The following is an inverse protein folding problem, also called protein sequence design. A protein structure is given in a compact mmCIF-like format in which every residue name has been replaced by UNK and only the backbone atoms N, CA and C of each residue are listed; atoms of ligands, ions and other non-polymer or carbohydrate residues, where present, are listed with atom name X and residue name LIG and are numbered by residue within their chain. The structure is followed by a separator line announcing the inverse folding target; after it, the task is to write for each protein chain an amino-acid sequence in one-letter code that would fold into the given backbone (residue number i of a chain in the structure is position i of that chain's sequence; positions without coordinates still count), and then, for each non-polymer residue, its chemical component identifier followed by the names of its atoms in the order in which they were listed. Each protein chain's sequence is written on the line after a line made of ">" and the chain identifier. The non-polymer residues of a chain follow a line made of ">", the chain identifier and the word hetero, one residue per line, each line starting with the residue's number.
data_IF_365760033347
#
_entry.id   IF_365760033347
#
_cell.length_a   1.000
_cell.length_b   1.000
_cell.length_c   1.000
_cell.angle_alpha   90.00
_cell.angle_beta   90.00
_cell.angle_gamma   90.00
#
_symmetry.space_group_name_H-M   'P 1'
#
loop_
_entity.id
_entity.type
_entity.pdbx_description
1 polymer ?
#
# COMPACT_ATOMS: atom_id res chain seq x y z
N UNK A 1 20.47 -9.78 -16.38
CA UNK A 1 20.26 -8.72 -15.25
C UNK A 1 19.56 -9.86 -14.27
N UNK A 2 18.61 -10.12 -14.42
CA UNK A 2 17.76 -11.45 -13.67
C UNK A 2 18.77 -12.14 -13.15
N UNK A 3 18.93 -13.11 -13.57
CA UNK A 3 20.60 -13.92 -13.54
C UNK A 3 21.13 -13.37 -12.37
N UNK A 4 22.51 -12.27 -12.56
CA UNK A 4 22.82 -11.43 -11.90
C UNK A 4 21.79 -11.34 -10.50
N UNK A 5 20.79 -11.00 -10.21
CA UNK A 5 19.72 -10.08 -9.24
C UNK A 5 19.61 -11.82 -8.07
N UNK A 6 19.50 -12.89 -8.92
CA UNK A 6 19.12 -14.40 -8.53
C UNK A 6 20.46 -14.80 -7.84
N UNK A 7 21.80 -14.52 -8.54
CA UNK A 7 22.83 -14.73 -7.75
C UNK A 7 23.54 -14.24 -6.28
N UNK A 8 23.06 -12.59 -6.42
CA UNK A 8 23.28 -11.62 -5.41
C UNK A 8 23.27 -11.66 -4.10
N UNK A 9 22.11 -12.59 -3.61
CA UNK A 9 22.51 -12.98 -2.45
C UNK A 9 23.62 -14.05 -1.90
N UNK A 10 23.90 -14.92 -2.68
CA UNK A 10 24.72 -15.75 -2.26
C UNK A 10 26.16 -15.40 -2.21
N UNK A 11 26.38 -14.15 -3.12
CA UNK A 11 27.45 -13.79 -3.22
C UNK A 11 28.27 -12.38 -2.55
N UNK A 12 27.13 -11.57 -2.58
CA UNK A 12 26.85 -10.29 -2.09
C UNK A 12 27.17 -10.70 0.17
N UNK A 13 27.56 -9.65 0.48
CA UNK A 13 28.43 -9.58 1.71
C UNK A 13 27.57 -8.73 2.83
N UNK A 14 26.68 -9.21 3.94
CA UNK A 14 25.80 -8.46 4.52
C UNK A 14 26.02 -7.19 4.87
N UNK A 15 25.56 -5.98 4.94
CA UNK A 15 25.71 -4.59 4.70
C UNK A 15 24.45 -4.30 5.84
N UNK A 16 24.17 -4.06 6.82
CA UNK A 16 22.83 -3.42 8.06
C UNK A 16 22.18 -4.64 7.60
N UNK A 17 21.93 -5.83 7.54
CA UNK A 17 20.62 -6.70 7.06
C UNK A 17 20.14 -6.99 5.66
N UNK A 18 21.08 -6.56 4.98
CA UNK A 18 20.73 -6.60 3.05
C UNK A 18 22.11 -7.27 2.84
N UNK A 19 21.84 -8.08 1.44
CA UNK A 19 22.75 -8.88 1.19
C UNK A 19 22.73 -8.59 -0.40
N UNK A 20 22.60 -6.93 -1.12
CA UNK A 20 22.31 -6.54 -1.93
C UNK A 20 23.62 -5.92 -2.99
N UNK A 21 25.07 -5.76 -2.29
CA UNK A 21 26.16 -5.35 -2.33
C UNK A 21 26.73 -6.43 -2.61
N UNK A 22 27.57 -5.98 -4.15
CA UNK A 22 28.72 -7.24 -4.65
C UNK A 22 30.22 -6.19 -4.03
N UNK A 23 31.11 -6.47 -3.76
CA UNK A 23 32.56 -6.13 -3.61
C UNK A 23 33.41 -6.66 -4.98
N UNK A 24 33.89 -5.77 -5.82
CA UNK A 24 34.17 -5.93 -6.77
C UNK A 24 36.11 -5.48 -6.53
N UNK A 25 36.62 -5.06 -5.08
CA UNK A 25 37.56 -4.89 -4.44
C UNK A 25 38.10 -3.28 -4.98
N UNK A 26 38.11 -2.63 -5.57
CA UNK A 26 37.65 -1.26 -6.05
C UNK A 26 36.68 -0.36 -5.95
N UNK A 27 35.52 -1.13 -5.46
CA UNK A 27 34.00 -0.25 -5.51
C UNK A 27 32.94 -1.69 -5.21
N UNK A 28 32.13 -1.04 -4.50
CA UNK A 28 30.39 -1.49 -4.16
C UNK A 28 29.44 -1.47 -5.18
N UNK A 29 29.34 -2.43 -5.94
CA UNK A 29 28.02 -2.68 -6.99
C UNK A 29 26.89 -2.76 -6.38
N UNK A 30 25.54 -2.26 -6.53
CA UNK A 30 24.41 -3.03 -6.02
C UNK A 30 23.67 -3.17 -7.21
N UNK A 31 23.54 -4.42 -7.86
CA UNK A 31 22.56 -4.96 -8.97
C UNK A 31 21.42 -4.49 -9.02
N UNK A 32 20.57 -4.47 -7.86
CA UNK A 32 19.43 -3.86 -8.23
C UNK A 32 19.00 -2.21 -9.06
N UNK A 33 20.24 -1.05 -8.37
CA UNK A 33 20.43 -0.01 -9.51
C UNK A 33 19.95 -0.43 -10.95
N UNK A 34 21.09 -1.19 -11.28
CA UNK A 34 21.40 -1.30 -12.38
C UNK A 34 19.78 -2.01 -13.18
N UNK A 35 19.23 -3.01 -12.35
CA UNK A 35 18.04 -3.44 -12.62
C UNK A 35 16.91 -2.79 -12.71
N UNK A 36 17.14 -1.64 -12.29
CA UNK A 36 15.75 -0.49 -12.45
C UNK A 36 15.71 -0.26 -13.28
N UNK A 37 17.05 0.21 -14.10
CA UNK A 37 17.56 0.86 -15.56
C UNK A 37 16.78 -0.02 -16.78
N UNK A 38 17.57 -1.28 -16.70
CA UNK A 38 17.28 -2.62 -17.47
C UNK A 38 15.73 -2.97 -17.27
N UNK A 39 15.24 -2.88 -15.97
CA UNK A 39 13.55 -3.28 -16.26
C UNK A 39 12.94 -2.31 -17.24
N UNK A 40 13.27 -0.33 -17.05
CA UNK A 40 12.94 0.49 -17.66
C UNK A 40 13.01 0.40 -19.43
N UNK A 41 13.90 0.00 -19.80
CA UNK A 41 14.52 -0.29 -20.68
C UNK A 41 13.52 -1.36 -21.88
N UNK A 42 13.35 -2.37 -20.91
CA UNK A 42 12.78 -3.74 -21.35
C UNK A 42 11.07 -3.33 -21.35
N UNK A 43 10.42 -2.25 -20.27
CA UNK A 43 9.02 -2.53 -20.44
C UNK A 43 8.91 -1.33 -21.12
N UNK A 44 9.75 -0.44 -22.05
CA UNK A 44 9.61 0.32 -22.84
C UNK A 44 9.51 0.22 -24.49
N UNK A 45 10.37 -1.36 -24.78
CA UNK A 45 10.44 -2.16 -25.91
C UNK A 45 9.35 -2.82 -25.89
N UNK A 46 8.49 -2.94 -24.76
CA UNK A 46 7.81 -3.97 -24.98
C UNK A 46 5.90 -3.17 -24.93
N UNK A 47 6.25 -2.17 -24.60
CA UNK A 47 5.12 -0.97 -25.10
C UNK A 47 5.12 -0.21 -26.58
N UNK A 48 6.38 -0.19 -26.86
CA UNK A 48 6.43 0.12 -28.44
C UNK A 48 6.39 -1.11 -28.96
N UNK A 49 5.62 -2.38 -28.32
CA UNK A 49 5.79 -2.98 -29.57
C UNK A 49 4.18 -3.19 -30.72
N UNK A 50 3.95 -3.49 -31.59
CA UNK A 50 3.34 -3.52 -32.52
C UNK A 50 1.59 -4.22 -32.18
N UNK A 51 0.40 -3.48 -31.40
CA UNK A 51 -0.28 -4.85 -31.36
C UNK A 51 -0.14 -4.68 -30.11
N UNK A 52 0.42 -3.61 -29.05
CA UNK A 52 0.63 -4.33 -27.29
C UNK A 52 -0.57 -3.18 -26.71
N UNK A 53 -1.43 -3.88 -26.32
CA UNK A 53 -2.41 -3.06 -25.41
C UNK A 53 -2.46 -3.31 -24.14
N UNK A 54 -2.69 -2.10 -23.18
CA UNK A 54 -3.00 -2.37 -21.58
C UNK A 54 -4.33 -2.81 -21.32
N UNK A 55 -5.25 -2.86 -22.14
CA UNK A 55 -6.53 -3.18 -21.96
C UNK A 55 -6.65 -4.34 -21.91
N UNK A 56 -5.66 -5.71 -22.42
CA UNK A 56 -5.54 -7.14 -22.91
C UNK A 56 -5.28 -7.84 -21.54
N UNK A 57 -5.86 -8.21 -21.00
CA UNK A 57 -4.90 -9.11 -19.90
C UNK A 57 -3.84 -9.29 -20.33
N UNK A 58 -3.55 -10.35 -21.28
CA UNK A 58 -2.44 -10.81 -21.80
C UNK A 58 -1.26 -9.99 -21.44
N UNK A 59 -1.43 -9.08 -22.36
CA UNK A 59 -0.50 -7.96 -22.70
C UNK A 59 0.15 -7.35 -21.05
N UNK A 60 -1.10 -7.09 -20.52
CA UNK A 60 -1.38 -6.81 -19.47
C UNK A 60 0.24 -7.44 -18.22
N UNK A 61 -0.36 -8.94 -17.82
CA UNK A 61 -0.03 -9.86 -17.37
C UNK A 61 1.60 -9.93 -17.63
N UNK A 62 2.19 -9.60 -18.75
CA UNK A 62 3.42 -9.48 -19.51
C UNK A 62 3.89 -8.72 -18.60
N UNK A 63 3.54 -7.54 -19.12
CA UNK A 63 4.23 -6.15 -18.50
C UNK A 63 4.06 -6.40 -16.67
N UNK A 64 3.69 -6.83 -16.40
CA UNK A 64 3.32 -6.49 -14.54
C UNK A 64 4.33 -7.63 -14.40
N UNK A 65 4.62 -8.81 -14.83
CA UNK A 65 5.37 -9.82 -14.69
C UNK A 65 7.04 -9.44 -14.76
N UNK A 66 7.09 -8.03 -15.79
CA UNK A 66 8.43 -7.67 -16.21
C UNK A 66 9.39 -7.21 -15.02
N UNK A 67 8.16 -6.17 -14.51
CA UNK A 67 8.10 -5.75 -13.28
C UNK A 67 8.37 -6.38 -12.13
N UNK A 68 7.34 -7.20 -11.48
CA UNK A 68 7.15 -7.71 -10.34
C UNK A 68 8.19 -8.92 -10.19
N UNK A 69 8.93 -9.49 -11.38
CA UNK A 69 10.02 -10.72 -11.11
C UNK A 69 11.06 -9.77 -10.88
N UNK A 70 11.98 -8.59 -10.91
CA UNK A 70 13.06 -8.31 -10.67
C UNK A 70 12.58 -7.94 -9.05
N UNK A 71 11.14 -7.31 -8.88
CA UNK A 71 10.96 -6.54 -7.73
C UNK A 71 10.78 -7.83 -6.81
N UNK A 72 10.24 -8.77 -7.20
CA UNK A 72 10.59 -10.10 -6.25
C UNK A 72 11.66 -10.67 -5.94
N UNK A 73 13.20 -10.47 -6.70
CA UNK A 73 14.04 -11.05 -6.41
C UNK A 73 14.98 -10.02 -5.22
N UNK A 74 14.57 -8.59 -5.81
CA UNK A 74 14.54 -7.84 -4.50
C UNK A 74 14.49 -7.71 -3.31
N UNK A 75 13.10 -8.16 -3.15
CA UNK A 75 12.73 -8.38 -1.73
C UNK A 75 13.51 -9.14 -0.75
N UNK A 76 13.45 -10.52 -2.13
CA UNK A 76 14.43 -11.63 -1.48
C UNK A 76 16.05 -11.46 -0.78
N UNK A 77 16.08 -10.52 -1.32
CA UNK A 77 17.89 -9.62 -0.97
C UNK A 77 17.69 -8.64 0.39
N UNK A 78 16.38 -8.49 0.63
CA UNK A 78 16.03 -7.97 1.97
C UNK A 78 16.27 -6.18 2.03
N UNK A 79 16.18 -6.21 0.44
CA UNK A 79 16.09 -4.55 -0.09
C UNK A 79 14.62 -3.83 -0.12
N UNK A 80 13.90 -3.63 0.79
CA UNK A 80 12.50 -3.22 0.80
C UNK A 80 12.11 -2.06 -0.49
N UNK A 81 13.39 -1.36 0.20
CA UNK A 81 13.44 0.55 -0.47
C UNK A 81 13.60 0.50 -1.96
N UNK A 82 14.76 -0.38 -2.51
CA UNK A 82 14.68 -0.94 -3.56
C UNK A 82 13.72 -1.44 -4.82
N UNK A 83 12.85 -2.27 -3.76
CA UNK A 83 11.68 -2.76 -4.42
C UNK A 83 10.72 -1.87 -4.51
N UNK A 84 10.07 -0.72 -3.73
CA UNK A 84 9.20 -0.19 -3.64
C UNK A 84 9.44 0.59 -5.24
N UNK A 85 10.32 1.20 -5.48
CA UNK A 85 10.79 1.88 -6.78
C UNK A 85 10.15 1.22 -7.47
N UNK A 86 10.11 -0.26 -7.67
CA UNK A 86 8.92 -0.81 -8.87
C UNK A 86 7.58 0.02 -8.97
N UNK A 87 6.95 0.19 -7.75
CA UNK A 87 5.64 0.26 -8.12
C UNK A 87 5.32 2.27 -8.62
N UNK A 88 6.52 2.83 -9.28
CA UNK A 88 6.31 3.75 -10.02
C UNK A 88 5.94 3.70 -11.46
N UNK A 89 6.33 2.50 -11.47
CA UNK A 89 5.70 1.52 -12.89
C UNK A 89 4.42 1.85 -13.48
N UNK A 90 3.67 1.31 -11.91
CA UNK A 90 2.34 1.14 -12.32
C UNK A 90 1.56 2.38 -12.61
N UNK A 91 2.23 3.39 -12.42
CA UNK A 91 1.69 5.18 -12.69
C UNK A 91 1.94 4.95 -14.40
N UNK A 92 3.15 4.89 -14.79
CA UNK A 92 3.35 4.50 -16.25
C UNK A 92 2.18 4.19 -17.17
N UNK A 93 2.22 2.31 -16.57
CA UNK A 93 1.33 1.48 -17.01
C UNK A 93 -0.43 2.63 -17.09
N UNK A 94 -0.57 3.01 -15.88
CA UNK A 94 -1.99 3.96 -15.88
C UNK A 94 -1.74 4.81 -16.95
N UNK A 95 -1.03 5.46 -17.39
CA UNK A 95 -0.58 6.33 -18.45
C UNK A 95 -0.65 5.68 -19.89
N UNK A 96 -0.84 4.72 -20.05
CA UNK A 96 -0.82 3.67 -21.15
C UNK A 96 -2.37 2.94 -21.39
N UNK A 97 -3.12 3.19 -20.40
CA UNK A 97 -4.13 2.63 -20.57
C UNK A 97 -4.78 2.07 -19.46
N UNK A 98 -4.04 1.32 -18.68
CA UNK A 98 -3.96 0.35 -17.61
C UNK A 98 -5.76 0.59 -17.17
N UNK A 99 -6.99 0.14 -16.42
CA UNK A 99 -7.98 0.47 -15.91
C UNK A 99 -7.23 0.99 -14.41
N UNK A 100 -8.04 2.24 -14.65
CA UNK A 100 -7.95 2.98 -13.01
C UNK A 100 -8.21 2.39 -11.93
N UNK A 101 -9.14 1.56 -12.12
CA UNK A 101 -9.53 0.50 -10.83
C UNK A 101 -7.96 0.01 -10.17
N UNK A 102 -7.05 -0.51 -10.56
CA UNK A 102 -5.27 -1.26 -10.18
C UNK A 102 -4.60 0.40 -9.50
N UNK A 103 -4.96 1.32 -10.19
CA UNK A 103 -4.37 2.40 -9.66
C UNK A 103 -4.97 2.69 -8.40
N UNK A 104 -6.15 2.76 -8.27
CA UNK A 104 -6.67 3.29 -6.99
C UNK A 104 -7.03 2.41 -6.14
N UNK A 105 -6.85 0.66 -6.15
CA UNK A 105 -6.85 0.28 -5.48
C UNK A 105 -5.12 0.03 -4.50
N UNK A 106 -4.25 0.62 -5.55
CA UNK A 106 -2.85 0.81 -4.74
C UNK A 106 -2.81 1.65 -4.10
N UNK A 107 -3.03 3.07 -4.77
CA UNK A 107 -3.00 3.78 -3.33
C UNK A 107 -4.34 4.04 -2.54
N UNK A 108 -5.21 2.99 -2.78
CA UNK A 108 -5.87 2.96 -1.15
C UNK A 108 -5.15 1.94 -0.23
N UNK A 109 -4.87 1.04 -0.85
CA UNK A 109 -3.71 -0.01 0.04
C UNK A 109 -2.78 1.13 0.79
N UNK A 110 -2.08 1.59 -0.23
CA UNK A 110 -0.61 2.92 0.53
C UNK A 110 -1.57 3.93 1.38
N UNK A 111 -2.48 4.52 1.74
CA UNK A 111 -3.53 5.18 2.41
C UNK A 111 -4.02 4.27 3.45
N UNK A 112 -4.65 2.94 3.64
CA UNK A 112 -4.74 1.95 4.49
C UNK A 112 -3.53 1.70 5.66
N UNK A 113 -2.33 1.34 4.72
CA UNK A 113 -1.12 1.06 5.41
C UNK A 113 -0.75 1.97 6.44
N UNK A 114 -0.43 3.56 5.91
CA UNK A 114 -0.06 4.47 6.54
C UNK A 114 -1.01 4.91 7.40
N UNK A 115 -2.08 5.06 7.58
CA UNK A 115 -3.31 5.04 8.48
C UNK A 115 -3.37 5.00 9.72
N UNK A 116 -3.32 3.61 9.22
CA UNK A 116 -3.76 2.07 10.00
C UNK A 116 -2.82 1.81 11.04
N UNK A 117 -1.16 1.80 10.19
CA UNK A 117 -0.16 1.87 11.41
C UNK A 117 0.16 3.06 12.42
N UNK A 118 -0.09 4.35 11.51
CA UNK A 118 0.31 5.55 12.37
C UNK A 118 -0.69 5.70 13.52
N UNK A 119 -1.82 5.42 13.55
CA UNK A 119 -2.91 5.81 14.61
C UNK A 119 -3.35 4.26 14.80
N UNK A 120 -2.83 3.26 14.57
CA UNK A 120 -2.78 1.97 15.37
C UNK A 120 -2.80 1.82 16.65
N UNK A 121 -1.75 2.20 17.60
CA UNK A 121 -1.53 2.60 18.85
C UNK A 121 -2.28 3.65 19.98
N UNK A 122 -3.21 4.57 18.88
CA UNK A 122 -4.53 5.36 19.53
C UNK A 122 -5.11 4.75 19.75
N UNK A 123 -5.99 4.92 21.39
CA UNK A 123 -7.38 4.48 21.16
C UNK A 123 -8.35 5.81 20.77
N UNK A 124 -9.61 5.22 20.75
CA UNK A 124 -10.47 6.20 20.21
C UNK A 124 -11.03 6.56 21.53
N UNK A 125 -11.34 8.61 21.81
CA UNK A 125 -11.99 8.56 23.38
C UNK A 125 -13.46 7.73 23.65
N UNK A 126 -13.26 7.19 24.73
CA UNK A 126 -14.84 6.66 25.42
C UNK A 126 -15.21 5.35 24.61
N UNK A 127 -13.89 4.77 23.75
CA UNK A 127 -14.09 3.48 22.87
C UNK A 127 -12.70 2.25 23.57
N UNK A 128 -13.12 1.16 22.74
CA UNK A 128 -12.07 0.04 22.67
C UNK A 128 -11.46 -0.09 21.51
N UNK A 129 -11.73 1.10 20.42
CA UNK A 129 -11.18 0.70 19.21
C UNK A 129 -10.17 1.04 18.93
N UNK A 130 -9.17 0.82 17.89
CA UNK A 130 -8.11 2.18 17.76
C UNK A 130 -8.24 3.02 16.48
N UNK A 131 -8.08 4.59 16.54
CA UNK A 131 -8.34 5.43 16.01
C UNK A 131 -7.95 4.96 14.33
N UNK A 132 -6.91 4.16 14.16
CA UNK A 132 -6.36 3.69 13.04
C UNK A 132 -7.13 2.75 12.64
N UNK A 133 -7.94 1.31 13.11
CA UNK A 133 -8.80 0.33 12.49
C UNK A 133 -10.36 1.36 12.19
N UNK A 134 -10.80 1.99 12.72
CA UNK A 134 -11.97 2.47 12.86
C UNK A 134 -11.89 3.20 11.62
N UNK A 135 -11.13 4.35 11.60
CA UNK A 135 -10.59 5.42 10.31
C UNK A 135 -10.18 4.16 8.93
N UNK A 136 -9.76 3.29 8.88
CA UNK A 136 -9.53 2.73 7.41
C UNK A 136 -10.70 2.04 7.35
N UNK A 137 -11.67 1.41 8.27
CA UNK A 137 -12.79 0.43 8.44
C UNK A 137 -13.66 1.86 7.40
N UNK A 138 -13.43 2.90 8.31
CA UNK A 138 -14.59 4.13 8.03
C UNK A 138 -14.03 4.20 5.87
N UNK A 139 -13.01 4.61 5.35
CA UNK A 139 -12.66 4.29 4.95
C UNK A 139 -12.93 3.80 3.61
N UNK A 140 -12.56 2.43 3.81
CA UNK A 140 -12.69 1.06 2.68
C UNK A 140 -14.36 1.20 2.68
N UNK A 141 -15.63 1.71 3.67
CA UNK A 141 -17.26 1.90 4.07
C UNK A 141 -16.96 2.98 2.45
N UNK A 142 -16.63 4.00 2.42
CA UNK A 142 -16.70 5.42 2.00
C UNK A 142 -16.50 5.16 0.93
N UNK A 143 -15.00 4.29 0.34
CA UNK A 143 -14.85 3.60 -1.25
C UNK A 143 -15.67 3.10 -1.82
N UNK A 144 -15.99 2.10 -1.12
CA UNK A 144 -17.27 0.78 -1.26
C UNK A 144 -18.54 1.53 -2.35
N UNK A 145 -18.91 2.83 -1.31
CA UNK A 145 -20.07 3.25 -1.48
C UNK A 145 -19.92 3.89 -2.85
N UNK A 146 -18.79 4.49 -2.73
CA UNK A 146 -18.40 5.52 -3.89
C UNK A 146 -18.13 4.61 -5.33
N UNK A 147 -17.91 3.69 -5.32
CA UNK A 147 -17.69 2.22 -6.16
C UNK A 147 -19.25 1.76 -6.76
N UNK A 148 -19.78 2.21 -5.07
CA UNK A 148 -21.37 1.66 -5.69
C UNK A 148 -22.15 2.55 -6.49
N UNK A 149 -21.83 3.88 -6.16
CA UNK A 149 -22.45 5.07 -6.74
C UNK A 149 -22.44 5.43 -8.30
N UNK A 150 -20.67 4.82 -8.19
CA UNK A 150 -20.48 4.98 -9.93
C UNK A 150 -20.81 3.81 -10.81
N UNK A 151 -21.07 2.64 -10.26
CA UNK A 151 -21.43 1.68 -11.18
C UNK A 151 -22.03 0.97 -11.37
N UNK A 152 -23.39 1.54 -10.24
CA UNK A 152 -24.68 1.54 -10.52
C UNK A 152 -25.73 2.75 -9.54
N UNK A 153 -25.58 3.46 -10.31
CA UNK A 153 -25.93 4.94 -10.19
C UNK A 153 -27.70 5.23 -10.06
N UNK A 154 -28.19 3.81 -10.48
CA UNK A 154 -29.33 4.07 -10.41
C UNK A 154 -30.12 2.55 -9.32
N UNK A 155 -29.10 2.12 -8.46
CA UNK A 155 -29.36 1.45 -7.65
C UNK A 155 -29.74 2.39 -6.33
N UNK A 156 -30.91 1.48 -5.68
CA UNK A 156 -30.99 2.24 -4.31
C UNK A 156 -30.30 1.65 -3.13
N UNK A 157 -29.37 0.86 -3.34
CA UNK A 157 -28.65 0.61 -2.26
C UNK A 157 -27.55 1.20 -1.65
N UNK A 158 -26.70 2.12 -2.52
CA UNK A 158 -25.46 3.26 -2.02
C UNK A 158 -26.55 3.63 -1.07
N UNK A 159 -27.30 4.65 -1.38
CA UNK A 159 -27.96 5.73 -0.18
C UNK A 159 -28.53 5.09 0.91
N UNK A 160 -29.43 3.20 0.33
CA UNK A 160 -29.55 2.86 1.83
C UNK A 160 -28.45 2.53 2.73
N UNK A 161 -27.43 1.97 2.38
CA UNK A 161 -26.39 1.42 3.01
C UNK A 161 -25.31 2.45 3.74
N UNK A 162 -25.75 3.81 2.66
CA UNK A 162 -25.15 5.17 3.37
C UNK A 162 -26.00 5.61 4.53
N UNK A 163 -27.14 5.49 4.81
CA UNK A 163 -27.89 5.66 6.00
C UNK A 163 -28.01 5.06 7.25
N UNK A 164 -28.03 3.54 6.68
CA UNK A 164 -27.92 2.73 7.77
C UNK A 164 -26.70 2.71 8.35
N UNK A 165 -25.53 2.91 7.77
CA UNK A 165 -23.86 2.81 8.26
C UNK A 165 -23.59 4.29 8.94
N UNK A 166 -24.51 5.17 8.77
CA UNK A 166 -24.06 6.40 9.13
C UNK A 166 -24.87 6.14 11.00
N UNK A 167 -26.39 6.04 10.67
CA UNK A 167 -27.03 5.54 11.47
C UNK A 167 -26.19 4.70 13.07
N UNK A 168 -25.74 3.61 12.35
CA UNK A 168 -25.03 2.37 13.10
C UNK A 168 -23.93 2.81 13.90
N UNK A 169 -23.07 3.84 13.06
CA UNK A 169 -21.72 4.01 13.68
C UNK A 169 -22.07 5.50 14.47
N UNK A 170 -22.92 6.44 13.66
CA UNK A 170 -23.45 7.35 15.19
C UNK A 170 -23.80 6.47 16.57
N UNK A 171 -24.76 5.48 15.98
CA UNK A 171 -25.52 4.74 17.90
C UNK A 171 -24.51 3.86 18.08
N UNK A 172 -23.42 3.64 17.67
CA UNK A 172 -22.55 2.70 18.11
C UNK A 172 -21.68 3.23 19.28
N UNK A 173 -21.11 4.72 18.27
CA UNK A 173 -20.19 5.56 19.27
C UNK A 173 -20.93 6.15 20.47
N UNK A 174 -22.12 6.30 20.60
CA UNK A 174 -22.84 7.19 21.37
C UNK A 174 -23.27 6.04 22.32
N UNK A 175 -23.42 5.08 21.90
CA UNK A 175 -23.23 3.61 23.09
C UNK A 175 -22.29 3.55 23.91
N UNK A 176 -21.12 3.26 22.93
CA UNK A 176 -19.45 2.56 23.23
C UNK A 176 -19.30 4.20 24.34
N UNK A 177 -19.67 5.31 24.17
CA UNK A 177 -18.86 6.37 24.97
C UNK A 177 -19.88 6.71 26.35
N UNK A 178 -21.51 6.39 26.06
CA UNK A 178 -22.59 6.90 27.23
C UNK A 178 -22.67 5.27 28.21
N UNK A 179 -22.82 4.41 27.76
CA UNK A 179 -23.02 3.35 28.05
C UNK A 179 -22.31 2.10 28.58
N UNK A 180 -21.93 1.31 27.60
CA UNK A 180 -20.43 0.28 27.95
C UNK A 180 -19.30 0.66 26.87
N UNK A 181 -18.27 0.68 27.11
CA UNK A 181 -17.30 0.98 26.22
C UNK A 181 -16.96 -0.35 25.65
N UNK A 182 -17.39 -0.52 24.52
CA UNK A 182 -16.75 -1.60 23.74
C UNK A 182 -16.60 -1.36 22.09
N UNK A 183 -15.68 -2.21 21.08
CA UNK A 183 -15.19 -2.02 19.84
C UNK A 183 -15.80 -1.55 19.05
N UNK A 184 -16.29 -0.25 18.55
CA UNK A 184 -16.83 -0.21 17.51
C UNK A 184 -16.84 -0.56 16.10
N UNK A 185 -14.96 -0.46 15.84
CA UNK A 185 -14.94 -1.23 14.70
C UNK A 185 -15.19 -2.89 14.17
N UNK A 186 -16.00 -3.42 15.28
CA UNK A 186 -16.92 -4.84 14.64
C UNK A 186 -18.31 -4.47 13.87
N UNK A 187 -18.73 -3.26 14.20
CA UNK A 187 -19.76 -2.55 13.56
C UNK A 187 -19.98 -2.47 12.22
N UNK A 188 -18.55 -1.42 12.05
CA UNK A 188 -18.03 -1.06 10.43
C UNK A 188 -17.80 -2.64 9.54
N UNK A 189 -17.29 -3.22 10.12
CA UNK A 189 -16.52 -4.59 10.21
C UNK A 189 -17.73 -5.10 9.75
N UNK A 190 -19.05 -5.67 10.72
CA UNK A 190 -20.44 -6.15 9.98
C UNK A 190 -21.47 -5.42 8.76
N UNK A 191 -21.17 -3.93 9.09
CA UNK A 191 -21.86 -3.58 7.85
C UNK A 191 -20.80 -3.61 6.70
N UNK A 192 -19.52 -3.80 6.30
CA UNK A 192 -18.93 -4.22 5.23
C UNK A 192 -19.16 -5.61 4.41
N UNK A 193 -19.79 -6.08 5.52
CA UNK A 193 -19.57 -7.86 5.36
C UNK A 193 -20.88 -7.61 4.95
N UNK A 194 -21.67 -7.48 5.27
CA UNK A 194 -23.35 -7.06 4.90
C UNK A 194 -23.29 -6.69 3.87
N UNK A 195 -22.63 -5.52 3.11
CA UNK A 195 -22.35 -4.90 1.66
C UNK A 195 -22.18 -6.04 0.73
N UNK A 196 -20.57 -6.51 1.60
CA UNK A 196 -20.11 -7.51 0.46
C UNK A 196 -21.05 -8.60 0.49
N UNK A 197 -21.77 -8.95 1.26
CA UNK A 197 -22.64 -10.58 1.17
C UNK A 197 -24.07 -9.67 0.15
N UNK A 198 -24.63 -8.74 0.29
CA UNK A 198 -25.90 -8.38 -0.90
C UNK A 198 -25.36 -8.24 -1.82
N UNK A 199 -23.49 -7.40 -2.56
CA UNK A 199 -23.09 -7.26 -3.45
C UNK A 199 -22.85 -9.01 -4.36
N UNK A 200 -22.43 -10.09 -3.66
CA UNK A 200 -22.17 -11.37 -3.62
C UNK A 200 -23.26 -11.92 -4.49
N UNK A 201 -24.47 -11.89 -3.96
CA UNK A 201 -26.09 -11.98 -3.86
C UNK A 201 -26.39 -11.49 -5.24
N UNK A 202 -26.17 -10.31 -5.92
CA UNK A 202 -26.58 -9.62 -6.69
C UNK A 202 -26.03 -10.07 -8.25
N UNK A 203 -24.78 -10.60 -7.83
CA UNK A 203 -23.93 -11.01 -8.63
C UNK A 203 -24.01 -12.71 -9.33
N UNK A 204 -24.33 -13.23 -8.32
CA UNK A 204 -25.06 -14.65 -8.64
C UNK A 204 -26.38 -14.45 -9.19
N UNK A 205 -27.24 -13.75 -8.91
CA UNK A 205 -28.36 -13.36 -9.31
C UNK A 205 -28.60 -13.04 -10.57
N UNK A 206 -27.72 -11.93 -10.86
CA UNK A 206 -27.71 -10.94 -12.28
C UNK A 206 -26.50 -10.88 -13.09
N UNK A 207 -25.44 -12.24 -12.47
CA UNK A 207 -24.02 -12.61 -13.09
C UNK A 207 -23.62 -11.33 -13.82
N UNK A 208 -23.89 -9.79 -12.83
CA UNK A 208 -23.31 -8.37 -12.57
C UNK A 208 -21.81 -8.24 -12.27
N UNK A 209 -20.45 -8.38 -13.22
CA UNK A 209 -19.33 -8.71 -12.50
C UNK A 209 -18.92 -7.04 -12.08
N UNK A 210 -19.52 -6.13 -12.56
CA UNK A 210 -19.37 -5.16 -11.63
C UNK A 210 -18.99 -5.67 -10.29
N UNK A 211 -20.34 -6.09 -9.96
CA UNK A 211 -20.81 -6.29 -7.99
C UNK A 211 -19.81 -7.21 -7.81
N UNK A 212 -19.15 -8.21 -8.23
CA UNK A 212 -18.35 -9.15 -7.95
C UNK A 212 -16.90 -7.95 -7.73
N UNK A 213 -16.44 -7.35 -8.69
CA UNK A 213 -15.40 -6.83 -8.66
C UNK A 213 -15.28 -5.82 -7.34
N UNK A 214 -16.55 -5.07 -6.75
CA UNK A 214 -17.02 -4.13 -5.89
C UNK A 214 -16.50 -5.33 -4.11
N UNK A 215 -16.58 -6.15 -4.48
CA UNK A 215 -17.25 -7.25 -3.81
C UNK A 215 -15.85 -7.34 -2.85
N UNK A 216 -15.04 -7.87 -4.43
CA UNK A 216 -13.36 -8.36 -4.00
C UNK A 216 -12.67 -7.10 -3.55
N UNK A 217 -13.00 -6.07 -3.93
CA UNK A 217 -11.96 -4.55 -3.68
C UNK A 217 -12.36 -4.36 -1.85
N UNK A 218 -13.54 -4.69 -1.43
CA UNK A 218 -14.42 -4.94 0.07
C UNK A 218 -13.42 -5.41 0.49
N UNK A 219 -13.61 -7.08 0.33
CA UNK A 219 -12.95 -7.89 0.99
C UNK A 219 -10.95 -7.87 1.25
N UNK A 220 -10.80 -7.57 -0.05
CA UNK A 220 -9.27 -7.40 -0.18
C UNK A 220 -8.63 -6.39 0.88
N UNK A 221 -9.70 -5.43 0.70
CA UNK A 221 -9.26 -4.12 1.33
C UNK A 221 -9.18 -4.56 3.17
N UNK A 222 -10.47 -5.23 3.09
CA UNK A 222 -10.57 -5.54 4.83
C UNK A 222 -9.71 -6.35 5.13
N UNK A 223 -9.32 -7.24 4.22
CA UNK A 223 -7.78 -8.28 4.41
C UNK A 223 -6.52 -8.03 4.40
N UNK A 224 -6.33 -6.84 3.86
CA UNK A 224 -5.55 -6.13 3.70
C UNK A 224 -4.90 -4.95 4.79
N UNK A 225 -5.80 -4.69 5.76
CA UNK A 225 -5.90 -4.04 6.87
C UNK A 225 -5.60 -4.77 8.06
N UNK A 226 -5.84 -6.06 8.22
CA UNK A 226 -5.30 -6.88 9.01
C UNK A 226 -4.21 -7.59 8.78
N UNK A 227 -4.07 -8.08 7.79
CA UNK A 227 -2.68 -8.17 7.04
C UNK A 227 -1.32 -7.46 7.32
N UNK A 228 -1.40 -6.03 7.46
CA UNK A 228 -0.97 -5.20 7.19
C UNK A 228 -0.06 -4.85 8.43
N UNK A 229 -1.49 -5.38 9.67
CA UNK A 229 -0.92 -5.37 11.12
C UNK A 229 0.42 -6.25 11.35
N UNK A 230 0.01 -7.33 10.68
CA UNK A 230 0.21 -8.65 11.33
C UNK A 230 1.69 -8.72 10.71
N UNK A 231 2.39 -8.22 9.14
CA UNK A 231 2.63 -8.55 8.32
C UNK A 231 3.99 -7.19 9.04
N UNK A 232 3.69 -6.35 9.50
CA UNK A 232 4.70 -5.36 10.53
C UNK A 232 5.27 -5.97 11.78
N UNK A 233 4.59 -6.25 12.81
CA UNK A 233 4.92 -6.87 13.87
C UNK A 233 4.95 -8.16 13.74
N UNK A 234 4.89 -9.43 12.91
CA UNK A 234 5.48 -10.83 12.67
C UNK A 234 6.71 -10.78 11.74
N UNK A 235 6.14 -10.34 10.40
CA UNK A 235 6.94 -10.70 9.25
C UNK A 235 8.44 -9.97 9.38
N UNK A 236 8.12 -8.32 9.06
CA UNK A 236 9.41 -7.15 8.72
C UNK A 236 10.20 -7.92 10.02
N UNK A 237 11.80 -7.78 9.74
CA UNK A 237 12.60 -7.87 10.68
C UNK A 237 12.92 -6.21 11.24
N UNK A 238 12.99 -6.54 12.55
CA UNK A 238 13.49 -5.28 13.52
C UNK A 238 14.37 -3.85 13.23
N UNK A 239 14.81 -4.25 12.26
CA UNK A 239 15.33 -2.98 11.31
C UNK A 239 14.62 -1.98 10.17
N UNK A 240 13.34 -3.00 9.64
CA UNK A 240 12.66 -2.65 8.71
C UNK A 240 11.04 -1.86 9.31
N UNK A 241 11.25 -2.72 10.23
CA UNK A 241 10.34 -2.32 11.01
C UNK A 241 10.00 -0.81 11.95
N UNK A 242 11.11 -0.55 12.49
CA UNK A 242 12.00 0.67 12.72
C UNK A 242 11.87 2.25 11.75
N UNK A 243 12.56 1.36 11.21
CA UNK A 243 12.66 2.62 9.48
C UNK A 243 10.79 2.80 9.33
N UNK A 244 10.28 2.00 9.31
CA UNK A 244 8.40 2.21 8.72
C UNK A 244 8.23 2.89 9.85
N UNK A 245 8.68 2.91 11.23
CA UNK A 245 8.09 4.09 12.32
C UNK A 245 8.56 5.22 12.84
N UNK A 246 10.14 4.89 12.29
CA UNK A 246 11.02 6.73 12.17
C UNK A 246 9.74 7.33 11.30
N UNK A 247 9.79 6.63 9.82
CA UNK A 247 9.46 7.53 8.66
C UNK A 247 7.86 7.79 9.01
N UNK A 248 7.24 7.03 9.59
CA UNK A 248 5.49 8.00 10.35
C UNK A 248 5.65 8.40 11.07
N UNK A 249 6.51 9.08 11.94
CA UNK A 249 6.92 9.80 13.60
C UNK A 249 6.42 9.15 14.63
N UNK A 250 6.08 7.80 14.78
CA UNK A 250 6.17 6.92 15.98
C UNK A 250 7.50 6.84 17.10
N UNK A 251 8.36 6.76 15.97
CA UNK A 251 9.78 6.84 16.88
C UNK A 251 10.65 7.79 16.96
N UNK A 252 10.76 8.72 18.08
CA UNK A 252 11.56 9.64 18.04
C UNK A 252 13.29 9.14 18.38
N UNK A 253 13.52 8.18 18.09
CA UNK A 253 15.00 7.66 18.19
C UNK A 253 15.98 8.21 17.58
N UNK A 254 16.04 9.58 18.13
CA UNK A 254 17.53 10.61 17.49
C UNK A 254 18.97 9.82 17.52
N UNK A 255 18.71 8.33 18.41
CA UNK A 255 20.60 8.43 18.36
C UNK A 255 20.64 6.98 17.78
N UNK A 256 19.92 6.09 16.66
CA UNK A 256 19.81 5.09 15.61
C UNK A 256 19.48 5.62 14.46
N UNK A 257 18.77 5.19 14.09
CA UNK A 257 17.87 4.69 12.76
C UNK A 257 17.07 6.31 12.18
N UNK A 258 16.75 7.06 13.53
CA UNK A 258 16.17 8.16 12.99
C UNK A 258 17.09 9.30 13.04
N UNK A 259 17.96 9.19 13.36
CA UNK A 259 19.34 10.35 13.46
C UNK A 259 19.31 10.82 12.08
N UNK A 260 19.77 9.98 10.93
CA UNK A 260 19.71 10.13 9.41
C UNK A 260 19.00 10.74 8.73
N UNK A 261 17.43 10.74 9.34
CA UNK A 261 16.51 10.92 8.40
C UNK A 261 16.33 12.53 9.39
N UNK A 262 16.54 12.91 10.48
CA UNK A 262 16.95 14.11 11.31
C UNK A 262 17.63 15.02 10.82
N UNK A 263 18.72 14.38 10.43
CA UNK A 263 19.87 15.56 10.03
C UNK A 263 19.53 15.67 8.54
N UNK A 264 19.20 14.75 7.82
CA UNK A 264 18.26 15.21 6.42
C UNK A 264 17.19 16.56 6.35
N UNK A 265 16.56 16.34 7.23
CA UNK A 265 15.42 17.27 7.86
C UNK A 265 15.98 18.74 8.44
N UNK A 266 16.90 18.87 8.97
CA UNK A 266 17.89 19.94 9.53
C UNK A 266 18.43 20.39 8.29
N UNK A 267 18.78 19.94 7.36
CA UNK A 267 19.77 20.06 6.43
C UNK A 267 18.28 20.54 5.28
N UNK A 268 17.90 20.09 4.92
CA UNK A 268 16.83 20.40 3.70
C UNK A 268 16.15 21.66 4.91
N UNK A 269 15.63 21.78 6.13
CA UNK A 269 14.95 23.04 6.21
C UNK A 269 15.54 24.27 6.53
N UNK A 270 17.30 23.97 6.75
CA UNK A 270 18.36 24.62 7.04
C UNK A 270 18.40 25.78 5.34
N UNK A 271 18.47 25.34 4.80
CA UNK A 271 19.05 25.32 3.45
C UNK A 271 17.45 26.31 2.61
N UNK A 272 16.46 26.32 2.98
CA UNK A 272 15.38 27.13 2.58
C UNK A 272 14.62 26.44 0.92
N UNK A 273 14.62 27.60 0.17
CA UNK A 273 14.19 27.35 -1.04
C UNK A 273 15.77 27.87 -1.98
N UNK A 274 16.87 28.29 -1.43
CA UNK A 274 17.97 28.96 -2.13
C UNK A 274 19.07 27.80 -1.84
N UNK A 275 18.84 26.83 -0.47
CA UNK A 275 19.58 26.07 -0.17
C UNK A 275 20.99 27.05 0.52
N UNK A 276 22.06 26.83 1.15
CA UNK A 276 23.03 26.88 1.64
C UNK A 276 24.21 27.61 0.53
N UNK A 277 24.33 27.05 -0.62
CA UNK A 277 25.69 27.33 -1.31
C UNK A 277 26.11 26.03 -1.27
N UNK A 278 27.13 25.81 -2.37
CA UNK A 278 27.99 24.88 -2.77
C UNK A 278 29.28 24.71 -1.71
N UNK A 279 29.36 24.10 -1.02
CA UNK A 279 30.43 24.08 0.41
C UNK A 279 29.77 23.87 1.52
N UNK A 280 28.79 24.73 1.65
CA UNK A 280 28.35 25.34 2.66
C UNK A 280 27.63 24.36 3.86
N UNK A 281 27.23 23.30 3.92
CA UNK A 281 26.50 22.37 4.89
C UNK A 281 27.24 21.12 5.41
#
# INVERSE_FOLDING_TARGET
>A
MMLLLLVTPFIAKDIKGSRSWVNLGFCNIQPAEFAKCVTALAVAKLLNRYGFTMTDMRCFLRAAALILLPMVLIILQKETGSALVYLAFFLMFYREGMPGCFLFTAVAAVVYFVVGIRFGETELPGTLSSVGEFTVLLLIWAFTLGMLQVYHPRSRTAPLFLRIGLAATVVSLLVSTLIIPFDVSWVLLALLLAMTGQMLWQWLGERMNTGLFIALFTLGSTAFLYTSNFALNEVLEPHQRTRIQVLLGMNEDDRAAGYNVNQSKIAIGSGGLEGKGFMNG
#
